data_IF_611165550654
#
_entry.id   IF_611165550654
#
_cell.length_a   1.000
_cell.length_b   1.000
_cell.length_c   1.000
_cell.angle_alpha   90.00
_cell.angle_beta   90.00
_cell.angle_gamma   90.00
#
_symmetry.space_group_name_H-M   'P 1'
#
loop_
_entity.id
_entity.type
_entity.pdbx_description
1 polymer ?
#
# COMPACT_ATOMS: atom_id res chain seq x y z
N UNK A 1 -4.89 11.46 -2.55
CA UNK A 1 -4.11 10.13 -1.66
C UNK A 1 -2.94 10.59 -1.53
N UNK A 2 -2.20 9.81 -0.59
CA UNK A 2 -1.02 9.80 -0.29
C UNK A 2 -0.19 8.26 -0.45
N UNK A 3 1.04 8.67 -0.96
CA UNK A 3 1.84 7.42 -0.86
C UNK A 3 3.08 7.31 -0.22
N UNK A 4 3.31 6.07 0.72
CA UNK A 4 4.63 6.57 1.88
C UNK A 4 5.57 5.12 1.03
N UNK A 5 6.04 5.58 0.85
CA UNK A 5 7.73 4.39 0.69
C UNK A 5 8.40 3.64 1.79
N UNK A 6 9.14 2.77 1.62
CA UNK A 6 10.40 2.49 2.61
C UNK A 6 11.23 2.63 1.62
N UNK A 7 12.64 2.61 2.36
CA UNK A 7 13.68 2.51 1.24
C UNK A 7 14.27 1.71 1.94
N UNK A 8 13.94 0.93 2.57
CA UNK A 8 14.43 -0.69 3.59
C UNK A 8 14.14 -1.63 2.82
N UNK A 9 12.88 -1.42 2.47
CA UNK A 9 11.53 -2.88 2.32
C UNK A 9 11.27 -2.05 1.33
N UNK A 10 11.06 -2.84 -0.08
CA UNK A 10 10.48 -2.46 -0.89
C UNK A 10 8.54 -2.91 -0.93
N UNK A 11 7.99 -2.21 -0.21
CA UNK A 11 6.87 -1.55 0.38
C UNK A 11 6.66 -0.50 0.09
N UNK A 12 5.23 -0.34 -0.47
CA UNK A 12 4.13 0.98 -0.48
C UNK A 12 3.16 1.04 0.33
N UNK A 13 2.95 2.02 1.21
CA UNK A 13 1.45 2.29 1.77
C UNK A 13 0.55 3.40 0.88
N UNK A 14 -0.31 3.09 0.59
CA UNK A 14 -1.29 4.10 -0.25
C UNK A 14 -2.38 4.73 0.90
N UNK A 15 -2.58 5.58 0.89
CA UNK A 15 -3.76 5.49 1.44
C UNK A 15 -4.85 6.56 0.68
N UNK A 16 -6.22 5.70 0.39
CA UNK A 16 -7.41 6.36 -0.38
C UNK A 16 -8.80 6.95 0.55
N UNK A 17 -8.14 8.37 0.86
CA UNK A 17 -8.93 9.08 1.88
C UNK A 17 -10.69 9.08 0.97
N UNK A 18 -10.70 8.53 0.02
CA UNK A 18 -11.98 9.30 -0.62
C UNK A 18 -13.14 7.49 -0.05
N UNK A 19 -12.26 6.64 -0.67
CA UNK A 19 -12.80 5.18 0.01
C UNK A 19 -12.81 4.59 0.60
N UNK A 20 -11.86 4.82 1.94
CA UNK A 20 -11.52 4.41 3.35
C UNK A 20 -10.86 3.37 2.92
N UNK A 21 -9.83 3.36 2.07
CA UNK A 21 -9.06 2.12 2.17
C UNK A 21 -7.71 2.45 2.23
N UNK A 22 -7.02 1.71 2.97
CA UNK A 22 -5.22 1.75 2.77
C UNK A 22 -4.62 0.64 2.19
N UNK A 23 -4.16 0.69 1.17
CA UNK A 23 -3.82 -0.61 0.52
C UNK A 23 -2.01 -1.05 0.85
N UNK A 24 -1.34 -1.71 1.44
CA UNK A 24 -0.40 -2.26 1.35
C UNK A 24 0.30 -3.20 -0.18
N UNK A 25 1.32 -2.63 -0.33
CA UNK A 25 1.30 -2.76 -2.03
C UNK A 25 3.16 -3.17 -1.90
N UNK A 26 3.02 -4.71 -1.74
CA UNK A 26 4.72 -5.41 -1.92
C UNK A 26 5.36 -5.25 -3.26
N UNK A 27 6.53 -4.74 -3.31
CA UNK A 27 6.85 -4.83 -4.84
C UNK A 27 8.41 -5.59 -4.98
N UNK A 28 8.71 -6.57 -3.55
CA UNK A 28 9.67 -7.21 -3.65
C UNK A 28 10.49 -8.14 -4.81
N UNK A 29 9.04 -8.63 -5.33
CA UNK A 29 8.84 -9.57 -6.83
C UNK A 29 8.42 -7.81 -7.82
N UNK A 30 8.88 -7.37 -8.97
CA UNK A 30 8.12 -7.05 -9.68
C UNK A 30 7.29 -7.35 -10.47
N UNK A 31 7.53 -8.24 -10.86
CA UNK A 31 6.89 -9.32 -11.73
C UNK A 31 5.61 -10.06 -11.23
N UNK A 32 5.87 -10.07 -9.54
CA UNK A 32 4.42 -10.52 -8.74
C UNK A 32 4.44 -9.67 -7.51
N UNK A 33 3.83 -8.46 -8.10
CA UNK A 33 3.33 -7.51 -6.85
C UNK A 33 1.87 -8.42 -5.91
N UNK A 34 2.21 -8.55 -4.46
CA UNK A 34 1.07 -8.42 -3.51
C UNK A 34 0.62 -7.01 -2.93
N UNK A 35 -0.67 -6.88 -3.05
CA UNK A 35 -1.58 -6.02 -2.40
C UNK A 35 -2.39 -6.69 -1.56
N UNK A 36 -2.71 -6.04 -0.45
CA UNK A 36 -3.37 -6.27 0.51
C UNK A 36 -4.01 -4.49 0.81
N UNK A 37 -5.57 -5.26 0.62
CA UNK A 37 -6.78 -3.99 1.04
C UNK A 37 -6.76 -4.31 2.55
N UNK A 38 -6.58 -3.13 3.10
CA UNK A 38 -7.13 -2.77 4.29
C UNK A 38 -8.01 -2.15 5.01
N UNK A 39 -9.55 -2.39 5.60
CA UNK A 39 -10.65 -0.90 5.58
C UNK A 39 -10.08 -0.40 6.47
N UNK A 40 -9.54 1.15 6.41
CA UNK A 40 -9.07 2.10 7.64
C UNK A 40 -10.17 2.00 8.31
N UNK A 41 -9.95 1.78 9.58
CA UNK A 41 -10.52 2.18 10.70
C UNK A 41 -10.78 3.58 10.90
N UNK A 42 -12.28 4.19 10.82
CA UNK A 42 -12.70 5.33 10.98
C UNK A 42 -12.28 6.09 12.27
#
# INVERSE_FOLDING_TARGET
AAIVASHEHPEFIVNVKETGHILLVDYSNVDSLTVTDIPAAK
#
